data_IF_635796365155
#
_entry.id   IF_635796365155
#
_cell.length_a   1.000
_cell.length_b   1.000
_cell.length_c   1.000
_cell.angle_alpha   90.00
_cell.angle_beta   90.00
_cell.angle_gamma   90.00
#
_symmetry.space_group_name_H-M   'P 1'
#
loop_
_entity.id
_entity.type
_entity.pdbx_description
1 polymer ?
#
# COMPACT_ATOMS: atom_id res chain seq x y z
N UNK A 1 33.56 69.92 32.46
CA UNK A 1 32.19 69.25 33.39
C UNK A 1 31.68 68.41 32.44
N UNK A 2 31.69 67.25 32.43
CA UNK A 2 31.24 66.38 31.63
C UNK A 2 30.02 65.57 32.15
N UNK A 3 28.98 65.58 31.31
CA UNK A 3 27.67 64.93 31.75
C UNK A 3 27.92 63.63 31.55
N UNK A 4 27.51 62.52 31.76
CA UNK A 4 26.90 61.30 31.12
C UNK A 4 25.63 61.01 31.30
N UNK A 5 25.39 60.91 30.44
CA UNK A 5 23.43 60.30 30.30
C UNK A 5 23.56 58.58 30.49
N UNK A 6 22.46 58.39 31.50
CA UNK A 6 22.64 56.58 31.84
C UNK A 6 21.27 56.50 30.86
N UNK A 7 21.02 55.48 29.65
CA UNK A 7 20.23 55.02 29.30
C UNK A 7 19.58 54.02 29.95
N UNK A 8 18.32 53.51 30.74
CA UNK A 8 17.64 52.32 31.34
C UNK A 8 17.34 51.18 29.99
N UNK A 9 17.86 50.07 30.45
CA UNK A 9 17.75 49.04 29.40
C UNK A 9 16.22 48.63 29.94
N UNK A 10 15.33 48.97 28.68
CA UNK A 10 14.14 47.89 28.23
C UNK A 10 13.88 46.75 28.67
N UNK A 11 13.34 46.36 29.65
CA UNK A 11 13.37 45.03 29.93
C UNK A 11 12.58 43.98 28.58
N UNK A 12 12.72 43.16 27.82
CA UNK A 12 12.58 43.03 26.84
C UNK A 12 11.15 42.11 26.50
N UNK A 13 10.16 42.56 25.59
CA UNK A 13 9.22 41.56 25.23
C UNK A 13 9.27 40.50 25.05
N UNK A 14 10.61 39.34 24.85
CA UNK A 14 11.04 38.53 24.14
C UNK A 14 10.32 37.43 24.60
N UNK A 15 9.35 37.21 25.53
CA UNK A 15 8.89 36.32 26.38
C UNK A 15 7.48 36.05 25.77
N UNK A 16 6.83 36.67 25.45
CA UNK A 16 5.19 37.44 25.02
C UNK A 16 5.32 36.60 23.58
N UNK A 17 6.60 37.27 22.60
CA UNK A 17 6.81 36.42 21.18
C UNK A 17 7.31 35.04 21.27
N UNK A 18 7.94 34.44 22.08
CA UNK A 18 7.82 33.33 22.26
C UNK A 18 6.98 32.62 22.84
N UNK A 19 5.64 32.96 23.23
CA UNK A 19 4.31 32.22 23.21
C UNK A 19 3.71 32.16 22.32
N UNK A 20 3.51 33.16 21.69
CA UNK A 20 3.25 33.18 20.19
C UNK A 20 3.30 32.56 19.35
N UNK A 21 4.77 32.15 19.38
CA UNK A 21 5.36 31.35 17.98
C UNK A 21 5.50 29.77 18.62
N UNK A 22 5.41 28.97 19.65
CA UNK A 22 4.98 27.91 20.41
C UNK A 22 3.45 27.33 19.75
N UNK A 23 2.15 28.90 20.21
CA UNK A 23 0.83 27.90 19.65
C UNK A 23 1.34 28.26 18.17
N UNK A 24 1.27 28.70 17.51
CA UNK A 24 0.79 28.73 15.88
C UNK A 24 2.26 27.37 15.36
N UNK A 25 2.63 26.73 15.85
CA UNK A 25 3.68 25.84 15.72
C UNK A 25 2.73 24.76 16.17
N UNK A 26 2.36 24.49 17.41
CA UNK A 26 1.24 23.36 17.74
C UNK A 26 -0.25 23.03 17.08
N UNK A 27 -0.59 24.33 16.53
CA UNK A 27 -1.86 24.43 15.89
C UNK A 27 -1.71 23.45 14.39
N UNK A 28 -0.28 23.54 13.50
CA UNK A 28 -0.91 23.06 11.75
C UNK A 28 0.20 21.69 12.27
N UNK A 29 0.63 21.18 13.04
CA UNK A 29 0.72 19.44 13.69
C UNK A 29 -0.62 19.13 13.71
N UNK A 30 -2.09 19.58 13.70
CA UNK A 30 -2.81 18.93 14.09
C UNK A 30 -3.96 19.10 12.89
N UNK A 31 -3.55 19.39 12.13
CA UNK A 31 -3.58 18.31 10.60
C UNK A 31 -3.13 17.56 10.34
N UNK A 32 -3.68 16.46 10.88
CA UNK A 32 -3.68 15.05 10.55
C UNK A 32 -4.82 15.17 9.54
N UNK A 33 -4.11 14.60 8.24
CA UNK A 33 -5.11 14.01 7.77
C UNK A 33 -6.15 12.66 8.33
N UNK A 34 -7.23 12.84 8.44
CA UNK A 34 -7.85 11.68 9.09
C UNK A 34 -7.64 10.83 8.00
N UNK A 35 -6.74 9.45 7.60
CA UNK A 35 -7.25 8.65 7.30
C UNK A 35 -8.88 8.31 6.94
N UNK A 36 -9.00 8.62 6.16
CA UNK A 36 -10.35 7.70 5.97
C UNK A 36 -10.45 6.33 5.71
N UNK A 37 -10.64 5.71 7.15
CA UNK A 37 -10.63 3.93 6.63
C UNK A 37 -11.99 3.86 5.98
N UNK A 38 -11.56 2.64 5.22
CA UNK A 38 -12.55 2.05 4.08
C UNK A 38 -13.77 2.13 5.26
N UNK A 39 -15.12 2.66 4.54
CA UNK A 39 -15.97 2.94 5.62
C UNK A 39 -16.61 1.71 5.44
N UNK A 40 -16.88 1.39 7.17
CA UNK A 40 -17.63 0.04 7.06
C UNK A 40 -18.86 0.30 6.87
N UNK A 41 -19.43 -0.20 5.46
CA UNK A 41 -20.45 0.04 5.27
C UNK A 41 -20.89 -1.28 5.15
N UNK A 42 -20.70 -2.36 5.77
CA UNK A 42 -20.71 -3.77 6.09
C UNK A 42 -21.18 -4.41 4.56
N UNK A 43 -20.26 -3.60 3.57
CA UNK A 43 -20.55 -4.67 2.22
C UNK A 43 -19.43 -5.52 2.06
N UNK A 44 -17.70 -5.35 2.40
CA UNK A 44 -16.56 -6.28 2.77
C UNK A 44 -16.02 -6.02 3.52
N UNK A 45 -15.78 -7.36 4.24
CA UNK A 45 -15.13 -7.42 5.93
C UNK A 45 -13.75 -7.22 5.74
N UNK A 46 -13.16 -6.49 7.00
CA UNK A 46 -12.03 -6.96 7.05
C UNK A 46 -11.37 -7.08 8.55
N UNK A 47 -11.80 -7.44 8.89
CA UNK A 47 -11.84 -8.24 10.45
C UNK A 47 -10.95 -9.14 10.90
N UNK A 48 -9.91 -9.39 9.56
CA UNK A 48 -8.74 -10.17 9.44
C UNK A 48 -8.74 -12.14 9.67
N UNK A 49 -9.64 -12.42 9.27
CA UNK A 49 -10.56 -13.90 9.10
C UNK A 49 -10.68 -13.63 7.29
N UNK A 50 -10.92 -14.81 6.83
CA UNK A 50 -11.67 -14.95 5.75
C UNK A 50 -12.71 -15.77 5.59
N UNK A 51 -13.56 -15.55 6.34
CA UNK A 51 -14.50 -16.61 7.18
C UNK A 51 -15.88 -15.76 6.61
N UNK A 52 -16.79 -16.15 5.73
CA UNK A 52 -18.34 -15.77 5.62
C UNK A 52 -19.21 -15.96 7.34
N UNK A 53 -18.54 -15.56 8.34
CA UNK A 53 -19.34 -15.54 9.47
C UNK A 53 -19.94 -14.51 10.13
N UNK A 54 -20.20 -13.35 9.17
CA UNK A 54 -20.55 -11.80 9.65
C UNK A 54 -21.32 -11.25 8.60
N UNK A 55 -21.86 -9.79 8.47
CA UNK A 55 -22.55 -9.02 7.87
C UNK A 55 -21.22 -8.67 6.85
N UNK A 56 -21.60 -8.82 5.38
CA UNK A 56 -20.95 -8.46 4.39
C UNK A 56 -20.26 -9.66 3.29
N UNK A 57 -19.79 -9.37 2.47
CA UNK A 57 -18.60 -10.85 1.52
C UNK A 57 -17.27 -10.78 2.76
N UNK A 58 -17.24 -11.59 2.33
CA UNK A 58 -15.45 -11.41 2.70
C UNK A 58 -14.24 -12.77 1.69
N UNK A 59 -13.41 -12.84 1.65
CA UNK A 59 -12.65 -13.51 0.86
C UNK A 59 -12.82 -14.92 0.29
N UNK A 60 -13.09 -15.56 1.72
CA UNK A 60 -14.61 -16.89 1.23
C UNK A 60 -15.84 -16.93 0.33
N UNK A 61 -16.53 -15.91 0.31
CA UNK A 61 -17.11 -15.20 -1.15
C UNK A 61 -16.84 -14.97 -2.12
N UNK A 62 -15.60 -14.55 -2.23
CA UNK A 62 -14.87 -14.32 -3.31
C UNK A 62 -14.33 -15.56 -3.95
N UNK A 63 -13.95 -16.42 -2.91
CA UNK A 63 -13.33 -18.08 -3.52
C UNK A 63 -14.35 -18.85 -4.23
N UNK A 64 -15.38 -18.80 -3.76
CA UNK A 64 -16.26 -19.28 -3.99
C UNK A 64 -16.82 -19.27 -4.88
N UNK A 65 -16.88 -17.85 -4.66
CA UNK A 65 -17.40 -16.62 -6.06
C UNK A 65 -19.28 -16.57 -5.82
N UNK A 66 -19.82 -16.61 -4.66
CA UNK A 66 -21.01 -16.19 -3.88
C UNK A 66 -21.07 -15.06 -3.24
N UNK A 67 -19.33 -13.95 -3.91
CA UNK A 67 -19.62 -12.51 -3.74
C UNK A 67 -20.78 -11.75 -4.27
N UNK A 68 -20.60 -10.67 -4.12
CA UNK A 68 -21.55 -9.54 -4.89
C UNK A 68 -20.65 -8.46 -5.36
N UNK A 69 -19.45 -8.79 -5.67
CA UNK A 69 -18.68 -8.09 -6.15
C UNK A 69 -19.23 -7.19 -7.58
N UNK A 70 -18.86 -6.24 -8.23
CA UNK A 70 -18.96 -5.74 -9.33
C UNK A 70 -18.15 -6.27 -10.29
N UNK A 71 -16.84 -6.78 -9.85
CA UNK A 71 -15.90 -7.21 -10.22
C UNK A 71 -14.62 -7.93 -9.69
N UNK A 72 -14.23 -9.20 -9.62
CA UNK A 72 -13.17 -10.07 -8.97
C UNK A 72 -12.33 -10.93 -9.25
N UNK A 73 -11.00 -10.60 -8.99
CA UNK A 73 -10.41 -12.12 -8.96
C UNK A 73 -10.04 -13.37 -9.13
N UNK A 74 -11.02 -13.50 -8.32
CA UNK A 74 -10.97 -14.67 -7.48
C UNK A 74 -9.63 -14.47 -6.74
N UNK A 75 -8.81 -16.19 -6.04
CA UNK A 75 -8.18 -16.08 -5.37
C UNK A 75 -7.02 -16.35 -6.64
N UNK A 76 -5.82 -15.84 -6.68
CA UNK A 76 -5.19 -16.27 -7.69
C UNK A 76 -3.73 -17.11 -6.65
N UNK A 77 -3.72 -18.13 -6.90
CA UNK A 77 -2.96 -19.34 -6.57
C UNK A 77 -1.42 -18.86 -6.92
N UNK A 78 -0.41 -18.55 -6.45
CA UNK A 78 1.22 -18.76 -6.92
C UNK A 78 1.64 -19.67 -6.18
N UNK A 79 2.32 -20.57 -6.88
CA UNK A 79 2.59 -21.81 -6.44
C UNK A 79 4.31 -21.19 -5.81
N UNK A 80 4.32 -21.64 -4.47
CA UNK A 80 5.49 -21.86 -3.56
C UNK A 80 6.71 -22.12 -4.21
N UNK A 81 7.53 -21.97 -4.02
CA UNK A 81 8.90 -21.84 -4.33
C UNK A 81 9.32 -22.19 -6.09
N UNK A 82 8.04 -22.31 -7.01
CA UNK A 82 8.41 -22.66 -8.47
C UNK A 82 8.95 -21.54 -9.15
N UNK A 83 8.78 -20.06 -9.16
CA UNK A 83 8.87 -18.76 -9.43
C UNK A 83 9.55 -17.86 -8.93
N UNK A 84 10.15 -17.13 -9.35
CA UNK A 84 10.79 -15.88 -9.33
C UNK A 84 10.88 -14.94 -10.05
N UNK A 85 10.44 -13.34 -9.99
CA UNK A 85 11.27 -12.31 -10.75
C UNK A 85 12.70 -12.09 -10.70
N UNK A 86 13.49 -12.05 -11.75
CA UNK A 86 14.71 -12.28 -11.59
C UNK A 86 15.95 -10.82 -12.61
N UNK A 87 14.90 -10.37 -13.12
CA UNK A 87 15.25 -8.87 -13.90
C UNK A 87 14.70 -8.68 -15.13
N UNK A 88 15.03 -8.22 -15.92
CA UNK A 88 14.80 -7.01 -16.98
C UNK A 88 14.02 -5.76 -16.94
N UNK A 89 14.62 -5.15 -15.89
CA UNK A 89 14.27 -3.94 -15.30
C UNK A 89 13.09 -3.92 -14.47
N UNK A 90 12.72 -3.35 -13.60
CA UNK A 90 11.80 -3.49 -12.90
C UNK A 90 11.30 -2.06 -12.52
N UNK A 91 11.92 -0.79 -13.18
CA UNK A 91 11.37 0.46 -12.41
C UNK A 91 9.95 0.76 -12.38
N UNK A 92 9.13 1.49 -12.65
CA UNK A 92 7.80 1.63 -12.45
C UNK A 92 7.69 2.65 -13.83
N UNK A 93 8.61 3.17 -14.46
CA UNK A 93 8.37 3.70 -15.29
C UNK A 93 9.05 2.84 -17.17
N UNK A 94 9.45 1.04 -16.58
CA UNK A 94 9.63 0.64 -17.39
C UNK A 94 8.34 -0.13 -18.32
N UNK A 95 8.65 -0.26 -19.19
CA UNK A 95 7.56 -1.49 -19.74
C UNK A 95 7.21 -2.74 -19.00
N UNK A 96 6.43 -3.66 -18.88
CA UNK A 96 6.35 -4.79 -18.49
C UNK A 96 6.89 -5.88 -19.59
N UNK A 97 7.06 -5.57 -20.68
CA UNK A 97 7.40 -6.39 -21.85
C UNK A 97 9.41 -6.75 -21.39
N UNK A 98 10.23 -5.95 -20.65
CA UNK A 98 10.87 -6.21 -20.75
C UNK A 98 11.35 -6.75 -19.12
N UNK A 99 10.06 -7.17 -18.14
CA UNK A 99 9.81 -8.28 -17.35
C UNK A 99 10.64 -9.71 -17.51
N UNK A 100 11.38 -10.31 -17.02
CA UNK A 100 11.47 -11.79 -16.64
C UNK A 100 11.22 -12.12 -15.44
N UNK A 101 10.97 -13.36 -15.61
CA UNK A 101 10.64 -14.83 -14.39
C UNK A 101 11.41 -15.66 -14.43
N UNK A 102 11.51 -16.37 -13.45
CA UNK A 102 12.53 -17.65 -13.72
C UNK A 102 12.25 -18.74 -12.65
N UNK A 103 12.41 -20.23 -12.91
CA UNK A 103 12.32 -21.21 -11.66
C UNK A 103 13.32 -20.50 -10.76
N UNK A 104 12.72 -20.86 -9.43
CA UNK A 104 13.48 -20.27 -8.23
C UNK A 104 12.90 -20.29 -6.74
N UNK A 105 13.42 -20.20 -5.77
CA UNK A 105 12.42 -19.63 -4.54
C UNK A 105 13.12 -18.10 -3.78
N UNK A 106 11.87 -17.83 -3.33
CA UNK A 106 12.72 -16.74 -2.45
C UNK A 106 12.28 -16.93 -1.26
N UNK A 107 13.07 -16.02 0.15
CA UNK A 107 12.68 -16.75 1.49
C UNK A 107 11.30 -16.59 1.58
N UNK A 108 10.62 -17.46 2.62
CA UNK A 108 9.11 -17.79 3.03
C UNK A 108 8.59 -16.08 3.32
N UNK A 109 9.37 -15.28 3.62
CA UNK A 109 8.84 -13.79 4.21
C UNK A 109 8.82 -12.96 2.50
N UNK A 110 9.73 -13.29 1.92
CA UNK A 110 9.26 -12.78 0.63
C UNK A 110 8.48 -13.57 -0.67
N UNK A 111 8.27 -14.55 0.07
CA UNK A 111 7.16 -15.31 -0.77
C UNK A 111 5.47 -15.21 -0.78
N UNK A 112 4.64 -15.47 -2.08
CA UNK A 112 2.89 -15.34 -1.48
C UNK A 112 2.73 -16.16 -1.82
N UNK A 113 1.83 -17.01 -0.85
CA UNK A 113 0.62 -17.68 -1.67
C UNK A 113 -0.58 -17.59 -2.68
N UNK A 114 -1.00 -16.33 -2.13
CA UNK A 114 -2.26 -16.07 -3.09
C UNK A 114 -2.24 -14.58 -3.03
N UNK A 115 -2.76 -14.00 -4.01
CA UNK A 115 -2.91 -12.56 -4.25
C UNK A 115 -4.62 -12.70 -4.41
N UNK A 116 -5.20 -11.26 -4.85
CA UNK A 116 -6.64 -11.20 -4.56
C UNK A 116 -7.13 -9.90 -4.65
N UNK A 117 -7.83 -9.57 -5.61
CA UNK A 117 -9.15 -8.31 -5.63
C UNK A 117 -10.31 -8.18 -6.18
N UNK A 118 -11.34 -7.57 -5.29
CA UNK A 118 -12.64 -7.74 -5.47
C UNK A 118 -12.92 -6.43 -5.54
N UNK A 119 -13.78 -5.51 -6.31
CA UNK A 119 -14.37 -4.23 -6.55
C UNK A 119 -16.29 -3.92 -6.06
N UNK A 120 -16.17 -3.07 -5.33
CA UNK A 120 -17.54 -2.97 -4.81
C UNK A 120 -17.72 -1.61 -4.89
N UNK A 121 -18.67 -1.25 -6.31
CA UNK A 121 -18.86 0.43 -6.28
C UNK A 121 -17.65 0.97 -6.74
N UNK A 122 -16.96 2.27 -5.94
CA UNK A 122 -15.98 3.01 -6.27
C UNK A 122 -14.50 2.31 -5.68
N UNK A 123 -14.61 1.52 -4.44
CA UNK A 123 -13.85 0.68 -3.57
C UNK A 123 -12.87 -0.62 -4.15
N UNK A 124 -11.64 -0.43 -3.44
CA UNK A 124 -11.35 -2.05 -4.48
C UNK A 124 -10.84 -2.37 -2.92
N UNK A 125 -11.10 -3.75 -2.94
CA UNK A 125 -10.48 -4.29 -1.60
C UNK A 125 -9.32 -5.26 -2.17
N UNK A 126 -8.12 -5.56 -1.63
CA UNK A 126 -7.20 -6.23 -2.49
C UNK A 126 -6.18 -6.69 -0.87
N UNK A 127 -5.81 -7.48 -1.15
CA UNK A 127 -4.22 -8.30 -0.41
C UNK A 127 -3.93 -9.51 -1.29
N UNK A 128 -2.96 -10.15 -0.54
CA UNK A 128 -1.99 -11.10 -0.92
C UNK A 128 -1.41 -11.68 0.82
N UNK A 129 -1.44 -12.73 0.96
CA UNK A 129 -0.98 -13.57 1.97
C UNK A 129 0.93 -13.94 1.94
N UNK A 130 1.35 -13.81 2.73
CA UNK A 130 2.89 -14.11 2.93
C UNK A 130 2.78 -15.81 3.55
N UNK A 131 3.67 -16.42 3.37
CA UNK A 131 4.47 -17.51 4.50
C UNK A 131 4.66 -17.75 5.63
N UNK A 132 5.52 -16.45 5.94
CA UNK A 132 6.22 -15.87 7.38
C UNK A 132 5.63 -13.73 7.27
N UNK A 133 5.29 -14.03 8.26
CA UNK A 133 4.83 -12.18 8.65
C UNK A 133 6.28 -11.57 9.52
N UNK A 134 7.54 -12.40 9.86
CA UNK A 134 8.48 -11.47 9.75
C UNK A 134 9.97 -10.93 9.41
N UNK A 135 9.94 -9.39 9.99
CA UNK A 135 10.76 -8.36 9.17
C UNK A 135 10.65 -7.99 8.51
N UNK A 136 11.02 -6.77 8.21
CA UNK A 136 10.57 -5.87 7.20
C UNK A 136 10.46 -6.02 5.56
N UNK A 137 9.30 -5.83 4.79
CA UNK A 137 8.98 -5.98 3.31
C UNK A 137 7.97 -4.94 2.99
N UNK A 138 8.83 -4.93 1.72
CA UNK A 138 7.79 -4.39 0.52
C UNK A 138 6.98 -4.98 -0.20
N UNK A 139 5.71 -4.71 -0.23
CA UNK A 139 4.57 -5.41 -1.12
C UNK A 139 4.74 -4.70 -2.12
N UNK A 140 4.16 -5.29 -3.82
CA UNK A 140 3.29 -4.13 -4.57
C UNK A 140 2.54 -5.07 -5.56
N UNK A 141 1.03 -4.20 -5.08
CA UNK A 141 0.06 -4.70 -6.55
C UNK A 141 0.33 -3.75 -8.20
N UNK A 142 0.39 -4.41 -9.05
CA UNK A 142 -0.03 -3.89 -10.38
C UNK A 142 -1.57 -4.09 -10.71
N UNK A 143 -2.45 -3.30 -10.83
CA UNK A 143 -3.65 -3.26 -11.65
C UNK A 143 -3.26 -2.77 -12.99
N UNK A 144 -3.40 -3.86 -13.79
CA UNK A 144 -3.11 -3.77 -15.57
C UNK A 144 -4.70 -3.45 -16.30
N UNK A 145 -4.89 -2.93 -17.14
CA UNK A 145 -5.51 -2.69 -18.04
C UNK A 145 -5.55 -3.92 -18.99
N UNK A 146 -4.33 -4.42 -19.41
CA UNK A 146 -4.05 -5.61 -20.14
C UNK A 146 -3.97 -6.81 -19.66
N UNK A 147 -3.51 -7.93 -20.03
CA UNK A 147 -3.53 -9.22 -19.39
C UNK A 147 -1.77 -9.13 -19.34
N UNK A 148 -1.14 -9.03 -18.20
CA UNK A 148 0.07 -9.34 -18.41
C UNK A 148 0.33 -10.40 -17.12
N UNK A 149 0.77 -11.62 -17.63
CA UNK A 149 0.57 -13.05 -16.79
C UNK A 149 2.07 -13.47 -16.83
N UNK A 150 2.92 -14.07 -16.47
CA UNK A 150 3.87 -14.74 -16.75
C UNK A 150 3.65 -15.99 -17.77
N UNK A 151 4.66 -15.89 -18.39
CA UNK A 151 4.79 -16.62 -20.17
C UNK A 151 5.70 -17.64 -19.94
N UNK A 152 5.61 -18.80 -20.97
CA UNK A 152 6.36 -19.75 -21.34
C UNK A 152 8.17 -18.87 -21.39
N UNK A 153 8.77 -19.24 -20.87
CA UNK A 153 10.37 -18.99 -21.65
C UNK A 153 10.27 -17.62 -20.57
N UNK A 154 9.67 -17.16 -19.17
CA UNK A 154 10.45 -16.65 -18.36
C UNK A 154 10.40 -15.26 -19.29
N UNK A 155 8.93 -14.50 -19.76
CA UNK A 155 9.27 -13.62 -19.90
C UNK A 155 7.21 -13.16 -19.39
N UNK A 156 6.99 -11.49 -19.60
CA UNK A 156 5.51 -11.66 -19.27
C UNK A 156 4.59 -11.26 -20.43
N UNK A 157 3.48 -11.21 -20.63
CA UNK A 157 2.54 -10.75 -21.85
C UNK A 157 1.25 -11.58 -21.87
N UNK A 158 0.45 -11.61 -22.66
CA UNK A 158 0.69 -11.02 -24.06
C UNK A 158 0.70 -9.75 -23.92
N UNK A 159 -0.41 -8.66 -22.98
CA UNK A 159 -0.09 -7.29 -22.76
C UNK A 159 0.41 -7.15 -22.52
N UNK A 160 0.41 -5.48 -21.93
CA UNK A 160 1.91 -4.93 -21.66
C UNK A 160 1.37 -3.66 -20.51
N UNK A 161 2.31 -2.93 -19.86
CA UNK A 161 2.03 -1.92 -19.28
C UNK A 161 1.78 -0.34 -20.03
N UNK A 162 0.54 0.03 -19.89
CA UNK A 162 -0.25 1.03 -20.58
C UNK A 162 -0.65 2.33 -19.78
N UNK A 163 -1.04 3.28 -20.28
CA UNK A 163 -0.91 4.28 -18.89
C UNK A 163 -2.14 4.66 -18.75
N UNK A 164 -2.57 4.70 -17.11
CA UNK A 164 -3.42 4.20 -16.64
C UNK A 164 -3.67 3.08 -15.73
N UNK A 165 -2.81 2.21 -15.86
CA UNK A 165 -2.83 0.94 -15.07
C UNK A 165 -2.12 1.72 -13.64
N UNK A 166 -2.59 1.16 -12.34
CA UNK A 166 -2.44 1.33 -11.00
C UNK A 166 -1.34 0.41 -10.35
N UNK A 167 -0.17 1.21 -9.93
CA UNK A 167 0.48 0.59 -8.66
C UNK A 167 0.61 1.30 -7.57
N UNK A 168 0.47 0.27 -6.70
CA UNK A 168 0.22 0.33 -4.96
C UNK A 168 1.14 -0.54 -4.33
N UNK A 169 2.04 0.50 -3.90
CA UNK A 169 3.07 -0.13 -2.49
C UNK A 169 2.75 0.05 -1.34
N UNK A 170 3.22 -0.74 -0.47
CA UNK A 170 3.27 -1.00 1.04
C UNK A 170 4.49 -1.49 1.55
N UNK A 171 4.81 -0.25 2.21
CA UNK A 171 5.77 -1.33 3.14
C UNK A 171 5.58 -1.11 4.53
N UNK A 172 5.99 -2.48 4.83
CA UNK A 172 5.86 -2.89 6.31
C UNK A 172 7.10 -3.25 7.32
N UNK A 173 7.14 -2.69 8.11
CA UNK A 173 8.34 -2.40 8.95
C UNK A 173 8.23 -3.83 10.24
N UNK A 174 7.16 -4.06 10.31
CA UNK A 174 6.93 -5.07 11.47
C UNK A 174 5.55 -5.53 10.92
N UNK A 175 5.39 -7.46 10.38
CA UNK A 175 3.98 -8.06 9.93
C UNK A 175 3.74 -8.48 11.43
#
# INVERSE_FOLDING_TARGET
MISRMVVPKRRGRRWLTAFATLTLISGVLVIGSTALAVHDDAIFQLDRNAIDDAAGDDWANVDDGSDNADASTGILHDDINATIFFGGGSKDDLNTTSWKHKSGSSPDKDELGDAYAARYGDVVYFGADRLDASGAAALGFWFFQEDVTPQPGGTFGPGQHADGDILILSDFSVG
#
